data_IF_792104540498
#
_entry.id   IF_792104540498
#
_cell.length_a   1.000
_cell.length_b   1.000
_cell.length_c   1.000
_cell.angle_alpha   90.00
_cell.angle_beta   90.00
_cell.angle_gamma   90.00
#
_symmetry.space_group_name_H-M   'P 1'
#
loop_
_entity.id
_entity.type
_entity.pdbx_description
1 polymer ?
#
# COMPACT_ATOMS: atom_id res chain seq x y z
N UNK A 1 3.99 23.51 -6.58
CA UNK A 1 3.74 22.33 -6.40
C UNK A 1 3.01 21.95 -5.10
N UNK A 2 1.74 21.82 -5.59
CA UNK A 2 0.88 21.59 -4.07
C UNK A 2 0.75 20.52 -3.79
N UNK A 3 1.45 20.45 -2.39
CA UNK A 3 1.12 19.31 -1.63
C UNK A 3 -0.15 18.51 -1.63
N UNK A 4 -0.21 17.74 -2.20
CA UNK A 4 -1.86 17.06 -2.27
C UNK A 4 -1.74 16.15 -0.74
N UNK A 5 -2.45 17.10 0.24
CA UNK A 5 -2.83 16.82 1.77
C UNK A 5 -3.55 15.84 1.88
N UNK A 6 -3.60 14.71 1.34
CA UNK A 6 -4.40 13.30 1.76
C UNK A 6 -5.11 13.27 2.69
N UNK A 7 -6.29 13.72 3.26
CA UNK A 7 -7.20 13.84 4.22
C UNK A 7 -7.98 12.64 3.79
N UNK A 8 -7.68 11.39 3.66
CA UNK A 8 -8.54 10.22 3.61
C UNK A 8 -7.94 9.40 4.28
N UNK A 9 -8.42 8.30 5.15
CA UNK A 9 -7.22 6.70 5.56
C UNK A 9 -5.79 6.61 5.01
N UNK A 10 -5.12 7.14 5.43
CA UNK A 10 -3.34 7.19 4.41
C UNK A 10 -4.03 5.49 3.72
N UNK A 11 -3.66 4.56 4.53
CA UNK A 11 -3.57 3.84 3.82
C UNK A 11 -4.37 2.95 2.61
N UNK A 12 -5.89 2.96 3.11
CA UNK A 12 -6.51 2.38 1.52
C UNK A 12 -6.36 3.74 0.43
N UNK A 13 -5.99 4.41 0.25
CA UNK A 13 -5.65 5.29 -1.34
C UNK A 13 -4.20 4.61 -1.65
N UNK A 14 -2.96 4.50 -0.80
CA UNK A 14 -1.86 4.01 -1.35
C UNK A 14 -1.96 2.64 -1.54
N UNK A 15 -3.11 1.31 -1.03
CA UNK A 15 -2.90 0.62 -1.47
C UNK A 15 -4.06 0.44 -2.65
N UNK A 16 -4.87 1.57 -2.78
CA UNK A 16 -5.70 1.83 -4.55
C UNK A 16 -4.42 1.94 -5.70
N UNK A 17 -3.26 2.52 -5.29
CA UNK A 17 -2.74 2.97 -6.16
C UNK A 17 -2.21 1.41 -6.40
N UNK A 18 -1.56 0.87 -5.52
CA UNK A 18 -0.52 -0.18 -5.61
C UNK A 18 -1.33 -1.08 -6.13
N UNK A 19 -2.56 -1.29 -6.21
CA UNK A 19 -3.39 -2.05 -6.79
C UNK A 19 -3.69 -1.96 -8.24
N UNK A 20 -3.80 -0.46 -8.19
CA UNK A 20 -3.34 -0.09 -10.09
C UNK A 20 -2.24 -0.31 -10.84
N UNK A 21 -1.06 -0.37 -9.97
CA UNK A 21 0.26 -0.22 -10.77
C UNK A 21 0.57 -2.06 -11.09
N UNK A 22 -0.05 -2.70 -9.82
CA UNK A 22 -0.25 -4.08 -9.78
C UNK A 22 -0.52 -4.90 -10.97
N UNK A 23 -1.91 -3.89 -11.28
CA UNK A 23 -2.77 -4.52 -12.65
C UNK A 23 -2.23 -3.84 -14.02
N UNK A 24 -1.37 -2.80 -14.04
CA UNK A 24 -0.43 -2.72 -15.16
C UNK A 24 0.48 -3.77 -15.30
N UNK A 25 0.87 -4.21 -14.35
CA UNK A 25 2.15 -5.22 -14.49
C UNK A 25 3.46 -5.04 -13.81
N UNK A 26 3.22 -3.97 -13.31
CA UNK A 26 5.13 -3.08 -12.82
C UNK A 26 4.99 -3.87 -11.45
N UNK A 27 6.42 -3.85 -10.94
CA UNK A 27 6.67 -4.16 -10.08
C UNK A 27 6.74 -3.23 -8.34
N UNK A 28 6.78 -3.74 -7.44
CA UNK A 28 6.24 -3.20 -6.28
C UNK A 28 7.76 -1.87 -6.12
N UNK A 29 8.93 -1.91 -6.73
CA UNK A 29 9.45 -1.46 -6.45
C UNK A 29 9.34 -0.14 -7.74
N UNK A 30 8.60 -0.33 -8.80
CA UNK A 30 8.65 0.49 -9.41
C UNK A 30 7.38 1.66 -9.31
N UNK A 31 6.35 0.87 -8.32
CA UNK A 31 5.20 1.35 -8.31
C UNK A 31 5.26 2.39 -6.54
N UNK A 32 6.53 2.24 -5.71
CA UNK A 32 6.79 3.19 -4.97
C UNK A 32 7.96 4.07 -5.52
N UNK A 33 8.39 3.80 -6.47
CA UNK A 33 9.29 5.36 -7.08
C UNK A 33 8.31 5.94 -7.67
N UNK A 34 7.30 5.55 -8.79
CA UNK A 34 6.39 6.57 -9.57
C UNK A 34 5.39 7.13 -8.04
N UNK A 35 5.22 6.57 -7.16
CA UNK A 35 4.16 7.23 -6.28
C UNK A 35 4.85 8.26 -5.07
N UNK A 36 6.17 7.93 -4.54
CA UNK A 36 6.74 8.69 -3.58
C UNK A 36 7.17 10.26 -3.80
N UNK A 37 7.54 10.22 -5.26
CA UNK A 37 7.59 11.88 -5.76
C UNK A 37 6.45 12.49 -5.52
N UNK A 38 5.08 11.92 -5.80
CA UNK A 38 4.02 12.67 -5.72
C UNK A 38 3.14 12.79 -4.59
N UNK A 39 3.34 11.90 -4.14
CA UNK A 39 2.86 11.94 -2.32
C UNK A 39 3.52 12.55 -1.15
N UNK A 40 5.02 12.53 -1.44
CA UNK A 40 5.71 12.99 -0.38
C UNK A 40 6.95 11.44 -0.25
N UNK A 41 8.37 11.48 -0.02
CA UNK A 41 9.58 11.09 -0.14
C UNK A 41 9.19 9.94 1.55
N UNK A 42 8.68 8.81 1.13
CA UNK A 42 8.71 7.54 2.05
C UNK A 42 6.83 7.83 2.24
N UNK A 43 6.41 8.02 1.78
CA UNK A 43 4.87 7.59 1.37
C UNK A 43 4.34 6.49 1.41
N UNK A 44 4.91 5.20 0.72
CA UNK A 44 4.92 4.20 1.28
C UNK A 44 6.38 3.42 1.19
N UNK A 45 7.09 2.68 2.13
CA UNK A 45 7.70 1.88 2.13
C UNK A 45 7.57 0.37 1.01
N UNK A 46 8.48 -0.23 0.25
CA UNK A 46 9.09 -0.60 -0.74
C UNK A 46 8.75 -2.08 -0.16
N UNK A 47 8.89 -2.33 1.21
CA UNK A 47 8.79 -3.28 1.76
C UNK A 47 6.93 -3.84 2.16
N UNK A 48 6.41 -2.58 2.30
CA UNK A 48 5.03 -2.66 2.81
C UNK A 48 4.34 -2.83 1.10
N UNK A 49 4.95 -2.18 0.04
CA UNK A 49 4.26 -2.45 -1.18
C UNK A 49 4.40 -4.08 -1.87
N UNK A 50 5.72 -4.78 -1.55
CA UNK A 50 5.67 -5.60 -1.75
C UNK A 50 5.41 -6.85 -0.66
N UNK A 51 4.95 -6.66 0.28
CA UNK A 51 3.69 -7.64 1.13
C UNK A 51 2.64 -7.61 0.62
N UNK A 52 1.65 -6.21 0.05
CA UNK A 52 0.81 -6.14 -0.74
C UNK A 52 0.62 -6.89 -1.77
N UNK A 53 1.70 -6.64 -2.42
CA UNK A 53 1.77 -7.65 -3.95
C UNK A 53 1.78 -9.06 -3.69
N UNK A 54 2.24 -9.14 -2.77
CA UNK A 54 1.69 -10.60 -2.76
C UNK A 54 0.51 -11.11 -1.70
N UNK A 55 0.02 -10.32 -1.25
CA UNK A 55 -1.32 -10.28 -1.16
C UNK A 55 -2.08 -10.55 -2.21
N UNK A 56 -1.62 -9.73 -3.28
CA UNK A 56 -2.54 -9.47 -4.96
C UNK A 56 -2.76 -10.67 -5.16
N UNK A 57 -1.48 -11.05 -5.52
CA UNK A 57 -0.73 -12.49 -5.82
C UNK A 57 -1.99 -13.46 -5.67
N UNK A 58 -1.84 -13.59 -4.52
CA UNK A 58 -2.95 -14.47 -3.65
C UNK A 58 -4.61 -14.52 -3.61
N UNK A 59 -4.78 -13.05 -4.83
CA UNK A 59 -5.97 -12.98 -5.03
C UNK A 59 -7.03 -12.50 -3.78
N UNK A 60 -6.28 -11.60 -2.38
CA UNK A 60 -6.41 -10.73 -1.51
C UNK A 60 -6.26 -9.52 -1.87
N UNK A 61 -7.37 -9.02 -2.46
CA UNK A 61 -8.05 -7.52 -2.70
C UNK A 61 -8.58 -6.72 -1.70
N UNK A 62 -8.28 -6.98 -0.42
CA UNK A 62 -9.16 -6.39 0.99
C UNK A 62 -7.99 -5.45 1.44
N UNK A 63 -8.54 -4.11 0.78
CA UNK A 63 -7.70 -2.86 1.04
C UNK A 63 -8.03 -2.31 2.46
N UNK A 64 -8.83 -3.09 3.50
CA UNK A 64 -8.65 -2.93 4.88
C UNK A 64 -7.74 -3.02 5.45
N UNK A 65 -6.84 -2.69 6.54
CA UNK A 65 -5.89 -3.09 7.21
C UNK A 65 -6.91 -4.23 7.88
N UNK A 66 -7.13 -5.49 7.65
CA UNK A 66 -7.53 -6.61 8.64
C UNK A 66 -7.21 -6.12 9.94
N UNK A 67 -7.57 -5.82 11.18
CA UNK A 67 -7.57 -5.71 12.16
C UNK A 67 -6.34 -6.70 13.00
N UNK A 68 -5.09 -6.63 12.95
CA UNK A 68 -4.07 -7.82 13.79
C UNK A 68 -4.82 -8.82 14.52
N UNK A 69 -5.57 -9.87 13.94
CA UNK A 69 -6.27 -10.84 14.64
C UNK A 69 -4.77 -11.49 15.47
N UNK A 70 -4.40 -11.68 15.94
CA UNK A 70 -3.28 -13.07 16.50
C UNK A 70 -2.48 -12.26 17.85
N UNK A 71 -2.38 -11.10 18.56
CA UNK A 71 -2.00 -11.62 20.11
C UNK A 71 -2.91 -12.32 21.09
N UNK A 72 -3.25 -13.86 21.17
CA UNK A 72 -3.96 -13.79 22.20
C UNK A 72 -3.32 -12.84 23.80
N UNK A 73 -4.08 -11.85 24.22
CA UNK A 73 -3.78 -11.54 25.81
C UNK A 73 -3.42 -13.00 26.84
N UNK A 74 -2.09 -13.72 26.82
CA UNK A 74 -2.52 -14.22 27.50
C UNK A 74 -2.77 -14.00 29.47
N UNK A 75 -3.80 -14.12 29.60
CA UNK A 75 -4.24 -14.01 31.07
C UNK A 75 -3.11 -14.30 32.23
#
# INVERSE_FOLDING_TARGET
IIKMECQMEKNEHFLHLLLFTFNQGFKAAKATRDICPVYGEGAIAERTARDWYAKFKNGNFDLKDAPLSGRPTRY
#
